data_IF_758220073979
#
_entry.id   IF_758220073979
#
_cell.length_a   1.000
_cell.length_b   1.000
_cell.length_c   1.000
_cell.angle_alpha   90.00
_cell.angle_beta   90.00
_cell.angle_gamma   90.00
#
_symmetry.space_group_name_H-M   'P 1'
#
loop_
_entity.id
_entity.type
_entity.pdbx_description
1 polymer ?
2 non-polymer ?
3 non-polymer ?
4 non-polymer ?
5 non-polymer ?
6 non-polymer ?
7 non-polymer ?
8 water ?
#
# COMPACT_ATOMS: atom_id res chain seq x y z
N UNK A 13 2.02 16.78 21.03
CA UNK A 13 0.71 16.14 21.07
C UNK A 13 0.34 15.60 19.69
N UNK A 14 0.40 16.48 18.68
CA UNK A 14 0.05 16.09 17.32
C UNK A 14 1.09 15.12 16.76
N UNK A 15 0.73 14.49 15.64
CA UNK A 15 1.61 13.52 15.01
C UNK A 15 2.86 14.21 14.46
N UNK A 16 4.01 13.56 14.66
CA UNK A 16 5.29 14.05 14.16
C UNK A 16 5.66 13.21 12.94
N UNK A 17 5.68 13.78 11.74
CA UNK A 17 5.97 12.99 10.54
C UNK A 17 7.39 12.44 10.57
N UNK A 18 7.57 11.15 10.29
CA UNK A 18 8.91 10.58 10.20
C UNK A 18 9.70 11.22 9.06
N UNK A 19 11.02 11.04 9.03
CA UNK A 19 11.81 11.57 7.92
C UNK A 19 11.45 10.88 6.61
N UNK A 20 11.70 11.59 5.51
CA UNK A 20 11.36 11.10 4.19
C UNK A 20 12.31 10.00 3.74
N UNK A 21 11.75 8.97 3.11
CA UNK A 21 12.52 7.90 2.51
C UNK A 21 13.17 8.38 1.22
N UNK A 22 14.17 7.66 0.69
CA UNK A 22 14.82 8.10 -0.53
C UNK A 22 13.90 8.10 -1.73
N UNK A 23 14.10 9.09 -2.61
CA UNK A 23 13.40 9.18 -3.88
C UNK A 23 14.44 9.20 -4.99
N UNK A 24 14.29 8.31 -5.96
CA UNK A 24 15.21 8.21 -7.08
C UNK A 24 14.50 8.62 -8.37
N UNK A 25 15.19 9.41 -9.18
CA UNK A 25 14.70 9.87 -10.48
C UNK A 25 15.67 9.38 -11.55
N UNK A 26 15.57 8.11 -11.94
CA UNK A 26 16.56 7.54 -12.87
C UNK A 26 16.43 8.15 -14.26
N UNK A 27 17.59 8.27 -14.92
CA UNK A 27 17.60 8.65 -16.31
C UNK A 27 17.09 7.49 -17.17
N UNK A 28 16.94 7.75 -18.47
CA UNK A 28 16.48 6.70 -19.38
C UNK A 28 17.47 5.54 -19.42
N UNK A 29 18.75 5.81 -19.24
CA UNK A 29 19.75 4.74 -19.23
C UNK A 29 19.59 3.86 -17.99
N UNK A 30 19.46 4.48 -16.82
CA UNK A 30 19.29 3.74 -15.59
C UNK A 30 17.94 3.04 -15.50
N UNK A 31 16.94 3.54 -16.23
CA UNK A 31 15.59 2.99 -16.21
C UNK A 31 15.44 1.77 -17.13
N UNK A 32 16.53 1.27 -17.70
CA UNK A 32 16.42 0.22 -18.70
C UNK A 32 15.98 -1.11 -18.08
N UNK A 33 16.56 -1.48 -16.94
CA UNK A 33 16.26 -2.74 -16.29
C UNK A 33 15.96 -2.51 -14.82
N UNK A 34 14.80 -2.95 -14.32
CA UNK A 34 14.47 -2.70 -12.91
C UNK A 34 15.36 -3.44 -11.93
N UNK A 35 15.66 -4.71 -12.17
CA UNK A 35 16.44 -5.49 -11.22
C UNK A 35 17.87 -4.96 -11.09
N UNK A 36 18.46 -4.50 -12.20
CA UNK A 36 19.78 -3.91 -12.14
C UNK A 36 19.75 -2.58 -11.41
N UNK A 37 18.69 -1.78 -11.63
CA UNK A 37 18.58 -0.50 -10.96
C UNK A 37 18.37 -0.66 -9.46
N UNK A 38 17.48 -1.59 -9.07
CA UNK A 38 17.24 -1.84 -7.65
C UNK A 38 18.49 -2.36 -6.96
N UNK A 39 19.26 -3.19 -7.66
CA UNK A 39 20.52 -3.66 -7.10
C UNK A 39 21.54 -2.57 -6.91
N UNK A 40 21.49 -1.53 -7.75
CA UNK A 40 22.44 -0.42 -7.62
C UNK A 40 22.06 0.51 -6.48
N UNK A 41 20.77 0.80 -6.30
CA UNK A 41 20.32 1.66 -5.22
C UNK A 41 20.25 0.95 -3.89
N UNK A 42 20.46 -0.37 -3.87
CA UNK A 42 20.28 -1.15 -2.64
C UNK A 42 21.12 -0.67 -1.46
N UNK A 43 22.40 -0.29 -1.62
CA UNK A 43 23.17 0.16 -0.43
C UNK A 43 22.49 1.26 0.37
N UNK A 44 21.73 2.14 -0.27
CA UNK A 44 21.01 3.17 0.46
C UNK A 44 19.60 2.73 0.82
N UNK A 45 18.86 2.18 -0.15
CA UNK A 45 17.44 1.91 0.06
C UNK A 45 17.21 0.80 1.07
N UNK A 46 18.12 -0.18 1.16
CA UNK A 46 17.93 -1.23 2.16
C UNK A 46 18.14 -0.71 3.58
N UNK A 47 18.76 0.44 3.74
CA UNK A 47 18.92 1.06 5.06
C UNK A 47 17.71 1.88 5.46
N UNK A 48 16.77 2.11 4.56
CA UNK A 48 15.52 2.79 4.89
C UNK A 48 14.30 1.89 4.73
N UNK A 49 14.48 0.67 4.24
CA UNK A 49 13.36 -0.26 4.07
C UNK A 49 12.53 -0.04 2.83
N UNK A 50 12.11 1.21 2.59
CA UNK A 50 11.31 1.56 1.42
C UNK A 50 12.01 2.68 0.66
N UNK A 51 11.67 2.80 -0.61
CA UNK A 51 12.15 3.91 -1.43
C UNK A 51 11.15 4.16 -2.54
N UNK A 52 11.20 5.37 -3.09
CA UNK A 52 10.31 5.79 -4.16
C UNK A 52 11.12 6.00 -5.43
N UNK A 53 10.54 5.59 -6.57
CA UNK A 53 11.20 5.67 -7.86
C UNK A 53 10.29 6.41 -8.82
N UNK A 54 10.72 7.58 -9.30
CA UNK A 54 9.98 8.36 -10.27
C UNK A 54 10.46 8.01 -11.67
N UNK A 55 9.63 7.42 -12.52
CA UNK A 55 10.06 7.12 -13.89
C UNK A 55 10.32 8.39 -14.67
N UNK A 56 11.01 8.31 -15.80
CA UNK A 56 11.20 9.49 -16.65
C UNK A 56 9.88 10.12 -17.02
N UNK A 57 9.92 11.43 -17.29
CA UNK A 57 8.69 12.19 -17.49
C UNK A 57 7.84 11.65 -18.62
N UNK A 58 8.46 11.14 -19.68
CA UNK A 58 7.73 10.65 -20.84
C UNK A 58 7.33 9.19 -20.72
N UNK A 59 7.58 8.54 -19.59
CA UNK A 59 7.14 7.17 -19.36
C UNK A 59 5.77 7.23 -18.72
N UNK A 60 4.73 7.05 -19.53
CA UNK A 60 3.34 7.17 -19.07
C UNK A 60 2.53 6.01 -19.62
N UNK A 61 2.40 4.92 -18.86
CA UNK A 61 1.62 3.79 -19.34
C UNK A 61 0.13 4.10 -19.31
N UNK A 62 -0.65 3.48 -20.18
CA UNK A 62 -2.10 3.65 -20.12
C UNK A 62 -2.69 2.83 -18.99
N UNK A 63 -3.96 3.08 -18.70
CA UNK A 63 -4.72 2.30 -17.74
C UNK A 63 -5.53 1.27 -18.50
N UNK A 64 -5.24 -0.01 -18.29
CA UNK A 64 -5.73 -1.09 -19.12
C UNK A 64 -6.74 -1.99 -18.41
N UNK A 65 -7.30 -1.55 -17.29
CA UNK A 65 -8.33 -2.33 -16.63
C UNK A 65 -9.65 -2.23 -17.40
N UNK A 66 -10.46 -3.29 -17.28
CA UNK A 66 -11.79 -3.30 -17.88
C UNK A 66 -12.70 -2.48 -16.98
N UNK A 67 -12.82 -1.19 -17.30
CA UNK A 67 -13.54 -0.26 -16.42
C UNK A 67 -15.04 -0.49 -16.51
N UNK A 68 -15.56 -0.84 -17.69
CA UNK A 68 -16.99 -1.01 -17.85
C UNK A 68 -17.52 -2.18 -17.02
N UNK A 69 -16.67 -3.16 -16.74
CA UNK A 69 -17.07 -4.33 -15.96
C UNK A 69 -16.50 -4.36 -14.55
N UNK A 70 -15.63 -3.41 -14.21
CA UNK A 70 -14.97 -3.41 -12.90
C UNK A 70 -15.98 -3.21 -11.78
N UNK A 71 -16.27 -4.30 -11.06
CA UNK A 71 -17.16 -4.27 -9.90
C UNK A 71 -16.49 -4.99 -8.74
N UNK A 72 -16.64 -4.45 -7.54
CA UNK A 72 -15.97 -5.03 -6.39
C UNK A 72 -16.73 -4.69 -5.12
N UNK A 73 -16.48 -5.46 -4.08
CA UNK A 73 -17.10 -5.26 -2.77
C UNK A 73 -16.00 -4.97 -1.76
N UNK A 74 -15.73 -3.70 -1.46
CA UNK A 74 -14.62 -3.37 -0.55
C UNK A 74 -14.93 -3.80 0.88
N UNK A 75 -13.87 -3.98 1.64
CA UNK A 75 -14.01 -4.38 3.04
C UNK A 75 -14.11 -3.16 3.94
N UNK A 76 -14.88 -3.32 5.02
CA UNK A 76 -15.15 -2.23 5.94
C UNK A 76 -14.01 -2.13 6.94
N UNK A 77 -13.52 -0.91 7.16
CA UNK A 77 -12.40 -0.66 8.07
C UNK A 77 -12.82 0.34 9.13
N UNK A 78 -12.85 -0.12 10.39
CA UNK A 78 -13.11 0.74 11.53
C UNK A 78 -11.76 1.20 12.09
N UNK A 79 -11.50 2.51 12.00
CA UNK A 79 -10.16 3.03 12.31
C UNK A 79 -9.74 2.75 13.75
N UNK A 80 -10.67 2.86 14.70
CA UNK A 80 -10.35 2.72 16.11
C UNK A 80 -10.76 1.36 16.68
N UNK A 81 -10.65 0.31 15.88
CA UNK A 81 -11.12 -1.01 16.33
C UNK A 81 -10.26 -1.56 17.46
N UNK A 82 -8.96 -1.23 17.48
CA UNK A 82 -8.10 -1.75 18.54
C UNK A 82 -8.24 -0.94 19.81
N UNK A 83 -8.30 0.38 19.71
CA UNK A 83 -8.49 1.21 20.90
C UNK A 83 -9.84 0.94 21.55
N UNK A 84 -10.82 0.48 20.77
CA UNK A 84 -12.13 0.14 21.32
C UNK A 84 -12.11 -1.14 22.13
N UNK A 85 -11.03 -1.94 22.05
CA UNK A 85 -10.94 -3.14 22.88
C UNK A 85 -10.89 -2.79 24.36
N UNK A 86 -10.23 -1.69 24.70
CA UNK A 86 -10.13 -1.27 26.09
C UNK A 86 -11.16 -0.18 26.40
N UNK A 90 -18.98 -4.79 25.96
CA UNK A 90 -19.22 -4.91 24.52
C UNK A 90 -20.46 -4.14 24.06
N UNK A 91 -20.36 -3.48 22.91
CA UNK A 91 -21.49 -2.72 22.38
C UNK A 91 -22.57 -3.67 21.86
N UNK A 92 -23.81 -3.19 21.86
CA UNK A 92 -24.93 -4.01 21.43
C UNK A 92 -24.82 -4.35 19.95
N UNK A 93 -25.04 -5.62 19.63
CA UNK A 93 -25.04 -6.11 18.25
C UNK A 93 -23.72 -5.81 17.53
N UNK A 94 -22.61 -6.08 18.23
CA UNK A 94 -21.31 -5.88 17.61
C UNK A 94 -21.07 -6.93 16.55
N UNK A 95 -20.40 -6.53 15.47
CA UNK A 95 -20.23 -7.37 14.31
C UNK A 95 -21.20 -7.10 13.18
N UNK A 96 -22.19 -6.23 13.40
CA UNK A 96 -23.17 -5.86 12.39
C UNK A 96 -23.14 -4.36 12.12
N UNK A 97 -21.98 -3.74 12.24
CA UNK A 97 -21.89 -2.28 12.08
C UNK A 97 -22.19 -1.87 10.64
N UNK A 98 -21.66 -2.60 9.66
CA UNK A 98 -21.83 -2.22 8.27
C UNK A 98 -21.53 -3.43 7.39
N UNK A 99 -22.42 -3.69 6.43
CA UNK A 99 -22.24 -4.80 5.51
C UNK A 99 -21.36 -4.38 4.34
N UNK A 100 -20.65 -5.37 3.79
CA UNK A 100 -19.85 -5.13 2.59
C UNK A 100 -20.78 -5.03 1.39
N UNK A 101 -20.62 -3.97 0.60
CA UNK A 101 -21.53 -3.67 -0.50
C UNK A 101 -20.75 -3.53 -1.80
N UNK A 102 -21.47 -3.64 -2.91
CA UNK A 102 -20.87 -3.66 -4.24
C UNK A 102 -20.77 -2.25 -4.80
N UNK A 103 -19.61 -1.92 -5.36
CA UNK A 103 -19.37 -0.66 -6.06
C UNK A 103 -18.86 -0.94 -7.46
N UNK A 104 -18.95 0.09 -8.30
CA UNK A 104 -18.13 0.20 -9.49
C UNK A 104 -17.00 1.17 -9.19
N UNK A 105 -16.03 1.26 -10.11
CA UNK A 105 -14.98 2.26 -9.96
C UNK A 105 -15.58 3.66 -9.86
N UNK A 106 -16.59 3.95 -10.68
CA UNK A 106 -17.17 5.28 -10.67
C UNK A 106 -17.93 5.52 -9.36
N UNK A 107 -18.78 4.58 -8.96
CA UNK A 107 -19.58 4.78 -7.76
C UNK A 107 -18.73 4.77 -6.49
N UNK A 108 -17.63 4.01 -6.48
CA UNK A 108 -16.72 4.08 -5.35
C UNK A 108 -16.01 5.42 -5.29
N UNK A 109 -15.61 5.96 -6.44
CA UNK A 109 -14.95 7.26 -6.46
C UNK A 109 -15.88 8.39 -6.04
N UNK A 110 -17.15 8.32 -6.45
CA UNK A 110 -18.13 9.30 -6.00
C UNK A 110 -18.31 9.23 -4.49
N UNK A 111 -18.41 8.03 -3.94
CA UNK A 111 -18.48 7.88 -2.49
C UNK A 111 -17.22 8.39 -1.82
N UNK A 112 -16.06 8.06 -2.38
CA UNK A 112 -14.78 8.44 -1.76
C UNK A 112 -14.61 9.95 -1.75
N UNK A 113 -14.88 10.61 -2.88
CA UNK A 113 -14.73 12.06 -2.93
C UNK A 113 -15.74 12.75 -2.02
N UNK A 114 -16.98 12.25 -1.99
CA UNK A 114 -17.99 12.83 -1.11
C UNK A 114 -17.59 12.69 0.36
N UNK A 115 -17.03 11.54 0.74
CA UNK A 115 -16.62 11.35 2.12
C UNK A 115 -15.54 12.35 2.52
N UNK A 116 -14.50 12.48 1.71
CA UNK A 116 -13.38 13.32 2.07
C UNK A 116 -13.78 14.81 2.08
N UNK A 117 -14.51 15.24 1.05
CA UNK A 117 -14.91 16.64 0.99
C UNK A 117 -15.87 16.99 2.13
N UNK A 118 -16.72 16.05 2.53
CA UNK A 118 -17.60 16.29 3.67
C UNK A 118 -16.81 16.32 4.97
N UNK A 119 -15.83 15.43 5.11
CA UNK A 119 -15.11 15.32 6.38
C UNK A 119 -14.27 16.57 6.66
N UNK A 120 -13.57 17.08 5.66
CA UNK A 120 -12.70 18.23 5.84
C UNK A 120 -13.34 19.55 5.45
N UNK A 121 -14.54 19.53 4.85
CA UNK A 121 -15.24 20.73 4.43
C UNK A 121 -14.41 21.53 3.41
N UNK A 122 -13.72 20.81 2.54
CA UNK A 122 -12.86 21.37 1.50
C UNK A 122 -12.98 20.51 0.26
N UNK A 123 -12.62 21.05 -0.91
CA UNK A 123 -12.40 20.19 -2.08
C UNK A 123 -11.31 19.18 -1.77
N UNK A 124 -11.44 18.00 -2.37
CA UNK A 124 -10.60 16.86 -1.97
C UNK A 124 -9.13 17.16 -2.23
N UNK A 125 -8.82 17.86 -3.33
CA UNK A 125 -7.43 18.11 -3.68
C UNK A 125 -6.83 19.30 -2.96
N UNK A 126 -7.62 20.06 -2.20
CA UNK A 126 -7.11 21.16 -1.42
C UNK A 126 -6.70 20.76 -0.01
N UNK A 127 -7.06 19.55 0.43
CA UNK A 127 -6.72 19.10 1.78
C UNK A 127 -5.25 18.72 1.83
N UNK A 128 -4.46 19.35 2.70
CA UNK A 128 -3.03 19.03 2.76
C UNK A 128 -2.79 17.59 3.19
N UNK A 129 -1.77 16.98 2.60
CA UNK A 129 -1.41 15.61 2.96
C UNK A 129 -1.02 15.49 4.42
N UNK A 130 -0.41 16.54 4.99
CA UNK A 130 -0.04 16.49 6.39
C UNK A 130 -1.27 16.52 7.30
N UNK A 131 -2.37 17.13 6.85
CA UNK A 131 -3.57 17.17 7.68
C UNK A 131 -4.28 15.83 7.69
N UNK A 132 -4.40 15.18 6.53
CA UNK A 132 -4.98 13.85 6.49
C UNK A 132 -4.16 12.88 7.34
N UNK A 133 -2.83 13.03 7.29
CA UNK A 133 -1.96 12.16 8.08
C UNK A 133 -2.16 12.40 9.58
N UNK A 134 -2.20 13.65 10.00
CA UNK A 134 -2.40 13.95 11.42
C UNK A 134 -3.78 13.50 11.88
N UNK A 135 -4.79 13.66 11.04
CA UNK A 135 -6.15 13.26 11.41
C UNK A 135 -6.32 11.76 11.41
N UNK A 136 -5.64 11.05 10.50
CA UNK A 136 -5.73 9.60 10.46
C UNK A 136 -5.26 9.00 11.78
N UNK A 137 -4.13 9.48 12.31
CA UNK A 137 -3.58 8.90 13.53
C UNK A 137 -4.34 9.35 14.76
N UNK A 138 -4.98 10.53 14.72
CA UNK A 138 -5.85 10.93 15.82
C UNK A 138 -7.08 10.03 15.88
N UNK A 139 -7.65 9.69 14.72
CA UNK A 139 -8.84 8.84 14.68
C UNK A 139 -8.52 7.41 15.08
N UNK A 140 -7.29 6.95 14.82
CA UNK A 140 -6.91 5.58 15.13
C UNK A 140 -6.95 5.33 16.64
N UNK A 141 -6.53 6.32 17.42
CA UNK A 141 -6.48 6.20 18.87
C UNK A 141 -7.65 6.89 19.56
N UNK A 142 -8.62 7.39 18.81
CA UNK A 142 -9.74 8.09 19.40
C UNK A 142 -10.82 7.12 19.85
N UNK A 143 -11.27 7.27 21.09
CA UNK A 143 -12.38 6.48 21.61
C UNK A 143 -13.71 7.25 21.56
N UNK A 144 -13.69 8.53 21.25
CA UNK A 144 -14.89 9.35 21.22
C UNK A 144 -15.48 9.51 19.82
N UNK A 145 -14.75 9.15 18.78
CA UNK A 145 -15.20 9.31 17.40
C UNK A 145 -14.92 8.02 16.64
N UNK A 146 -15.98 7.39 16.13
CA UNK A 146 -15.88 6.14 15.39
C UNK A 146 -16.03 6.46 13.90
N UNK A 147 -14.90 6.46 13.19
CA UNK A 147 -14.88 6.71 11.75
C UNK A 147 -14.71 5.37 11.04
N UNK A 148 -15.52 5.16 10.00
CA UNK A 148 -15.53 3.91 9.25
C UNK A 148 -15.36 4.22 7.77
N UNK A 149 -14.42 3.55 7.12
CA UNK A 149 -14.14 3.71 5.71
C UNK A 149 -14.16 2.35 5.04
N UNK A 150 -13.92 2.34 3.72
CA UNK A 150 -13.92 1.12 2.92
C UNK A 150 -12.70 1.08 2.03
N UNK A 151 -12.21 -0.13 1.78
CA UNK A 151 -10.98 -0.32 1.02
C UNK A 151 -11.18 -1.45 0.02
N UNK A 152 -11.08 -1.14 -1.27
CA UNK A 152 -11.12 -2.17 -2.28
C UNK A 152 -9.77 -2.85 -2.40
N UNK A 153 -9.45 -3.71 -1.43
CA UNK A 153 -8.12 -4.27 -1.30
C UNK A 153 -8.09 -5.73 -1.72
N UNK A 154 -6.89 -6.19 -2.10
CA UNK A 154 -6.65 -7.58 -2.46
C UNK A 154 -7.56 -8.03 -3.60
N UNK A 155 -7.70 -7.18 -4.61
CA UNK A 155 -8.44 -7.52 -5.83
C UNK A 155 -7.44 -8.12 -6.81
N UNK A 156 -7.67 -9.37 -7.21
CA UNK A 156 -6.74 -10.03 -8.11
C UNK A 156 -6.78 -9.40 -9.50
N UNK A 157 -5.61 -9.27 -10.12
CA UNK A 157 -5.54 -8.74 -11.48
C UNK A 157 -6.12 -9.69 -12.51
N UNK A 158 -6.40 -10.95 -12.14
CA UNK A 158 -7.07 -11.87 -13.04
C UNK A 158 -8.56 -11.61 -13.15
N UNK A 159 -9.13 -10.81 -12.25
CA UNK A 159 -10.57 -10.55 -12.27
C UNK A 159 -10.94 -9.66 -13.44
N UNK A 160 -10.39 -8.45 -13.50
CA UNK A 160 -10.71 -7.49 -14.55
C UNK A 160 -9.49 -7.04 -15.33
N UNK A 161 -8.36 -7.72 -15.18
CA UNK A 161 -7.16 -7.34 -15.87
C UNK A 161 -6.26 -6.47 -15.01
N UNK A 162 -4.99 -6.42 -15.38
CA UNK A 162 -4.03 -5.57 -14.70
C UNK A 162 -4.22 -4.12 -15.14
N UNK A 163 -3.74 -3.21 -14.29
CA UNK A 163 -3.73 -1.81 -14.67
C UNK A 163 -2.80 -1.51 -15.82
N UNK A 164 -1.78 -2.34 -16.01
CA UNK A 164 -0.84 -2.30 -17.12
C UNK A 164 -1.39 -3.08 -18.31
N UNK A 165 -1.06 -2.66 -19.53
CA UNK A 165 -1.41 -3.49 -20.70
C UNK A 165 -0.59 -4.76 -20.72
N UNK A 166 -1.25 -5.86 -21.08
CA UNK A 166 -0.61 -7.17 -21.16
C UNK A 166 -0.94 -7.79 -22.52
N UNK A 167 0.05 -8.48 -23.10
CA UNK A 167 -0.13 -9.13 -24.39
C UNK A 167 -0.60 -10.57 -24.18
N UNK A 168 -1.86 -10.70 -23.78
CA UNK A 168 -2.49 -12.00 -23.62
C UNK A 168 -3.69 -12.20 -24.53
N UNK A 169 -3.98 -11.26 -25.42
CA UNK A 169 -5.07 -11.40 -26.35
C UNK A 169 -6.45 -11.14 -25.79
N UNK A 170 -6.55 -10.55 -24.61
CA UNK A 170 -7.84 -10.27 -23.98
C UNK A 170 -8.31 -8.84 -24.17
N UNK A 171 -7.39 -7.89 -24.33
CA UNK A 171 -7.75 -6.49 -24.51
C UNK A 171 -6.85 -5.89 -25.59
N UNK A 172 -7.40 -4.93 -26.33
CA UNK A 172 -6.67 -4.32 -27.43
C UNK A 172 -5.51 -3.47 -26.91
N UNK A 173 -4.39 -3.52 -27.63
CA UNK A 173 -3.19 -2.76 -27.29
C UNK A 173 -2.84 -1.89 -28.49
N UNK A 174 -2.81 -0.58 -28.27
CA UNK A 174 -2.41 0.34 -29.33
C UNK A 174 -0.90 0.25 -29.56
N UNK A 175 -0.44 0.63 -30.76
CA UNK A 175 1.01 0.54 -31.04
C UNK A 175 1.87 1.32 -30.06
N UNK A 176 1.45 2.54 -29.68
CA UNK A 176 2.22 3.31 -28.72
C UNK A 176 2.18 2.73 -27.31
N UNK A 177 1.28 1.78 -27.06
CA UNK A 177 1.16 1.17 -25.74
C UNK A 177 1.89 -0.16 -25.62
N UNK A 178 2.37 -0.73 -26.74
CA UNK A 178 3.08 -2.01 -26.68
C UNK A 178 4.37 -1.89 -25.88
N UNK A 179 5.00 -0.71 -25.91
CA UNK A 179 6.19 -0.46 -25.09
C UNK A 179 5.94 -0.78 -23.63
N UNK A 180 4.76 -0.42 -23.12
CA UNK A 180 4.47 -0.63 -21.71
C UNK A 180 4.06 -2.06 -21.41
N UNK A 181 3.51 -2.78 -22.40
CA UNK A 181 3.20 -4.19 -22.19
C UNK A 181 4.46 -5.03 -22.13
N UNK A 182 5.55 -4.57 -22.74
CA UNK A 182 6.81 -5.28 -22.76
C UNK A 182 7.83 -4.71 -21.78
N UNK A 183 7.50 -3.62 -21.10
CA UNK A 183 8.44 -2.99 -20.19
C UNK A 183 8.74 -3.88 -19.00
N UNK A 184 10.00 -3.86 -18.56
CA UNK A 184 10.38 -4.55 -17.34
C UNK A 184 9.75 -3.96 -16.09
N UNK A 185 9.32 -2.70 -16.16
CA UNK A 185 8.65 -2.06 -15.03
C UNK A 185 7.15 -2.36 -14.99
N UNK A 186 6.60 -2.96 -16.04
CA UNK A 186 5.27 -3.56 -15.97
C UNK A 186 5.28 -4.64 -14.89
N UNK A 187 4.43 -4.48 -13.87
CA UNK A 187 4.44 -5.42 -12.75
C UNK A 187 4.12 -6.84 -13.18
N UNK A 188 3.49 -7.03 -14.33
CA UNK A 188 3.25 -8.38 -14.83
C UNK A 188 4.50 -9.02 -15.39
N UNK A 189 5.57 -8.25 -15.62
CA UNK A 189 6.81 -8.75 -16.16
C UNK A 189 7.91 -8.85 -15.12
N UNK A 190 7.57 -8.77 -13.83
CA UNK A 190 8.56 -8.92 -12.78
C UNK A 190 8.80 -10.40 -12.50
N UNK A 191 10.04 -10.79 -12.19
CA UNK A 191 10.31 -12.20 -11.84
C UNK A 191 9.69 -12.53 -10.48
N UNK A 192 9.00 -13.67 -10.42
CA UNK A 192 8.24 -14.03 -9.23
C UNK A 192 8.56 -15.46 -8.78
N UNK A 193 9.34 -16.18 -9.57
CA UNK A 193 9.63 -17.59 -9.30
C UNK A 193 10.86 -17.69 -8.43
N UNK A 194 10.68 -18.11 -7.18
CA UNK A 194 11.78 -18.27 -6.25
C UNK A 194 12.53 -19.57 -6.52
N UNK A 195 13.85 -19.52 -6.33
CA UNK A 195 14.69 -20.69 -6.58
C UNK A 195 14.64 -21.64 -5.38
N UNK A 196 14.47 -22.93 -5.66
CA UNK A 196 14.44 -23.95 -4.63
C UNK A 196 14.55 -25.31 -5.30
N UNK A 197 14.85 -26.33 -4.50
CA UNK A 197 14.87 -27.69 -5.02
C UNK A 197 13.45 -28.17 -5.31
N UNK A 198 12.49 -27.76 -4.49
CA UNK A 198 11.10 -28.14 -4.72
C UNK A 198 10.60 -27.67 -6.07
N UNK A 199 11.08 -26.52 -6.55
CA UNK A 199 10.66 -26.02 -7.86
C UNK A 199 11.09 -26.95 -8.99
N UNK A 200 12.18 -27.69 -8.79
CA UNK A 200 12.62 -28.68 -9.76
C UNK A 200 11.96 -30.04 -9.58
N UNK A 201 11.44 -30.32 -8.39
CA UNK A 201 10.77 -31.60 -8.14
C UNK A 201 9.30 -31.53 -8.50
N UNK A 202 8.66 -30.39 -8.27
CA UNK A 202 7.26 -30.20 -8.62
C UNK A 202 7.10 -30.18 -10.14
N UNK A 209 1.96 -16.49 -9.52
CA UNK A 209 1.70 -15.26 -8.79
C UNK A 209 1.45 -14.10 -9.75
N UNK A 210 0.40 -13.34 -9.46
CA UNK A 210 0.01 -12.19 -10.29
C UNK A 210 -0.14 -10.97 -9.40
N UNK A 211 -0.09 -9.78 -9.97
CA UNK A 211 -0.25 -8.57 -9.15
C UNK A 211 -1.65 -8.46 -8.55
N UNK A 212 -1.73 -7.76 -7.43
CA UNK A 212 -2.99 -7.45 -6.77
C UNK A 212 -3.30 -5.96 -6.92
N UNK A 213 -4.59 -5.63 -6.88
CA UNK A 213 -5.05 -4.26 -7.07
C UNK A 213 -5.66 -3.72 -5.79
N UNK A 214 -5.53 -2.40 -5.61
CA UNK A 214 -6.03 -1.73 -4.41
C UNK A 214 -6.72 -0.44 -4.82
N UNK A 215 -8.02 -0.36 -4.58
CA UNK A 215 -8.81 0.83 -4.84
C UNK A 215 -9.02 1.53 -3.49
N UNK A 216 -8.36 2.65 -3.29
CA UNK A 216 -8.34 3.31 -2.01
C UNK A 216 -9.26 4.52 -1.93
N UNK A 217 -9.60 4.88 -0.69
CA UNK A 217 -10.27 6.13 -0.37
C UNK A 217 -9.54 6.75 0.82
N UNK A 218 -9.95 7.96 1.18
CA UNK A 218 -9.34 8.64 2.32
C UNK A 218 -9.50 7.81 3.58
N UNK A 219 -8.39 7.59 4.28
CA UNK A 219 -8.24 6.90 5.56
C UNK A 219 -8.17 5.38 5.41
N UNK A 220 -8.43 4.81 4.24
CA UNK A 220 -8.23 3.38 4.06
C UNK A 220 -6.75 3.06 4.21
N UNK A 221 -6.45 1.92 4.84
CA UNK A 221 -5.10 1.68 5.32
C UNK A 221 -4.73 0.20 5.24
N UNK A 222 -3.43 -0.04 5.37
CA UNK A 222 -2.87 -1.38 5.52
C UNK A 222 -1.88 -1.35 6.69
N UNK A 223 -1.94 -2.37 7.53
CA UNK A 223 -1.16 -2.31 8.76
C UNK A 223 0.23 -2.95 8.56
N UNK A 224 1.05 -2.83 9.61
CA UNK A 224 2.45 -3.22 9.54
C UNK A 224 2.59 -4.69 9.19
N UNK A 225 3.46 -4.99 8.23
CA UNK A 225 3.66 -6.36 7.79
C UNK A 225 4.94 -6.44 6.99
N UNK A 226 5.45 -7.66 6.85
CA UNK A 226 6.47 -8.01 5.87
C UNK A 226 5.85 -9.02 4.92
N UNK A 227 6.53 -9.26 3.80
CA UNK A 227 5.99 -10.13 2.77
C UNK A 227 6.34 -11.59 3.07
N UNK A 228 5.54 -12.48 2.49
CA UNK A 228 5.84 -13.91 2.58
C UNK A 228 7.21 -14.19 2.01
N UNK A 229 7.97 -15.06 2.69
CA UNK A 229 9.34 -15.41 2.33
C UNK A 229 10.28 -14.21 2.38
N UNK A 230 9.91 -13.16 3.11
CA UNK A 230 10.69 -11.93 3.21
C UNK A 230 10.96 -11.34 1.82
N UNK A 231 9.97 -11.46 0.93
CA UNK A 231 10.18 -11.10 -0.46
C UNK A 231 10.25 -9.59 -0.63
N UNK A 232 10.92 -9.19 -1.71
CA UNK A 232 10.78 -7.84 -2.24
C UNK A 232 9.33 -7.60 -2.64
N UNK A 233 8.96 -6.33 -2.73
CA UNK A 233 7.68 -5.97 -3.33
C UNK A 233 7.83 -4.66 -4.07
N UNK A 234 7.10 -4.53 -5.17
CA UNK A 234 7.07 -3.30 -5.96
C UNK A 234 5.61 -2.87 -6.11
N UNK A 235 5.37 -1.57 -6.00
CA UNK A 235 4.02 -1.03 -5.93
C UNK A 235 3.93 0.17 -6.85
N UNK A 236 2.88 0.22 -7.67
CA UNK A 236 2.70 1.30 -8.63
C UNK A 236 1.32 1.93 -8.43
N UNK A 237 1.30 3.26 -8.30
CA UNK A 237 0.05 4.00 -8.19
C UNK A 237 -0.36 4.45 -9.60
N UNK A 238 -1.39 3.82 -10.14
CA UNK A 238 -1.81 4.12 -11.51
C UNK A 238 -2.36 5.53 -11.63
N UNK A 239 -3.26 5.91 -10.72
CA UNK A 239 -3.84 7.25 -10.74
C UNK A 239 -4.47 7.53 -9.38
N UNK A 240 -4.87 8.78 -9.19
CA UNK A 240 -5.58 9.19 -8.00
C UNK A 240 -4.71 9.97 -7.03
N UNK A 241 -5.27 10.17 -5.84
CA UNK A 241 -4.60 10.90 -4.77
C UNK A 241 -3.51 10.05 -4.13
N UNK A 242 -2.55 10.68 -3.46
CA UNK A 242 -1.36 9.95 -3.01
C UNK A 242 -1.67 8.84 -2.01
N UNK A 243 -0.74 7.89 -1.95
CA UNK A 243 -0.73 6.85 -0.93
C UNK A 243 0.43 7.12 0.01
N UNK A 244 0.14 7.26 1.30
CA UNK A 244 1.17 7.59 2.29
C UNK A 244 1.75 6.31 2.86
N UNK A 245 3.08 6.23 2.90
CA UNK A 245 3.80 5.03 3.30
C UNK A 245 4.61 5.27 4.56
N UNK A 246 4.81 4.20 5.33
CA UNK A 246 5.78 4.17 6.41
C UNK A 246 6.59 2.89 6.28
N UNK A 247 7.89 2.99 6.46
CA UNK A 247 8.77 1.85 6.27
C UNK A 247 9.82 1.78 7.36
N UNK A 248 10.23 0.56 7.68
CA UNK A 248 11.27 0.28 8.67
C UNK A 248 12.34 -0.58 8.00
N UNK A 249 13.62 -0.23 8.10
CA UNK A 249 14.66 -1.06 7.49
C UNK A 249 14.72 -2.43 8.15
N UNK A 250 15.20 -3.41 7.38
CA UNK A 250 15.19 -4.80 7.84
C UNK A 250 16.10 -5.01 9.04
N UNK A 251 17.14 -4.18 9.21
CA UNK A 251 18.02 -4.36 10.36
C UNK A 251 17.33 -4.00 11.67
N UNK A 252 16.16 -3.38 11.63
CA UNK A 252 15.38 -3.08 12.81
C UNK A 252 14.10 -3.91 12.90
N UNK A 253 14.03 -5.00 12.13
CA UNK A 253 12.81 -5.82 12.13
C UNK A 253 12.55 -6.43 13.49
N UNK A 254 13.59 -6.92 14.16
CA UNK A 254 13.42 -7.50 15.48
C UNK A 254 13.06 -6.44 16.51
N UNK A 255 13.56 -5.22 16.35
CA UNK A 255 13.20 -4.14 17.26
C UNK A 255 11.71 -3.82 17.15
N UNK A 256 11.18 -3.76 15.94
CA UNK A 256 9.76 -3.48 15.75
C UNK A 256 8.91 -4.60 16.36
N UNK A 257 9.29 -5.85 16.10
CA UNK A 257 8.52 -6.98 16.63
C UNK A 257 8.54 -6.99 18.15
N UNK A 258 9.65 -6.55 18.76
CA UNK A 258 9.71 -6.44 20.21
C UNK A 258 8.75 -5.37 20.72
N UNK A 259 8.72 -4.21 20.05
CA UNK A 259 7.80 -3.15 20.45
C UNK A 259 6.36 -3.60 20.28
N UNK A 260 6.07 -4.35 19.21
CA UNK A 260 4.73 -4.87 19.00
C UNK A 260 4.31 -5.77 20.16
N UNK A 261 5.14 -6.77 20.48
CA UNK A 261 4.81 -7.70 21.56
C UNK A 261 4.62 -6.99 22.89
N UNK A 262 5.38 -5.91 23.12
CA UNK A 262 5.26 -5.19 24.39
C UNK A 262 3.94 -4.45 24.48
N UNK A 263 3.46 -3.88 23.37
CA UNK A 263 2.31 -2.99 23.39
C UNK A 263 1.06 -3.58 22.74
N UNK A 264 1.16 -4.73 22.09
CA UNK A 264 -0.03 -5.36 21.55
C UNK A 264 -0.89 -5.91 22.68
N UNK A 265 -2.20 -6.02 22.47
CA UNK A 265 -3.05 -6.65 23.49
C UNK A 265 -2.60 -8.08 23.76
N UNK A 266 -2.75 -8.50 25.02
CA UNK A 266 -2.29 -9.82 25.42
C UNK A 266 -3.01 -10.92 24.65
N UNK A 267 -4.23 -10.66 24.18
CA UNK A 267 -4.96 -11.66 23.40
C UNK A 267 -4.33 -11.87 22.03
N UNK A 268 -3.65 -10.86 21.50
CA UNK A 268 -3.03 -10.96 20.18
C UNK A 268 -1.51 -11.10 20.25
N UNK A 269 -0.93 -11.03 21.45
CA UNK A 269 0.53 -11.04 21.56
C UNK A 269 1.12 -12.39 21.17
N UNK A 270 0.48 -13.48 21.58
CA UNK A 270 0.98 -14.82 21.33
C UNK A 270 0.52 -15.38 19.98
N UNK A 271 -0.17 -14.59 19.17
CA UNK A 271 -0.64 -15.07 17.89
C UNK A 271 0.51 -15.18 16.90
N UNK A 272 0.44 -16.15 15.98
CA UNK A 272 1.47 -16.25 14.94
C UNK A 272 1.53 -14.98 14.11
N UNK A 273 2.72 -14.72 13.56
CA UNK A 273 2.95 -13.46 12.85
C UNK A 273 2.00 -13.28 11.67
N UNK A 274 1.70 -14.38 10.96
CA UNK A 274 0.82 -14.28 9.80
C UNK A 274 -0.57 -13.81 10.19
N UNK A 275 -1.04 -14.18 11.38
CA UNK A 275 -2.34 -13.74 11.88
C UNK A 275 -2.26 -12.38 12.58
N UNK A 276 -1.22 -12.17 13.38
CA UNK A 276 -1.06 -10.88 14.05
C UNK A 276 -0.97 -9.74 13.04
N UNK A 277 -0.37 -10.00 11.87
CA UNK A 277 -0.23 -8.99 10.83
C UNK A 277 -1.56 -8.50 10.28
N UNK A 278 -2.68 -9.09 10.70
CA UNK A 278 -3.99 -8.59 10.29
C UNK A 278 -4.45 -7.42 11.15
N UNK A 279 -3.81 -7.18 12.30
CA UNK A 279 -4.25 -6.16 13.24
C UNK A 279 -3.05 -5.41 13.82
N UNK A 280 -1.95 -5.38 13.07
CA UNK A 280 -0.71 -4.72 13.54
C UNK A 280 -0.73 -3.24 13.16
N UNK A 281 -1.66 -2.51 13.76
CA UNK A 281 -1.77 -1.07 13.56
C UNK A 281 -1.08 -0.37 14.72
N UNK A 282 -0.12 0.50 14.39
CA UNK A 282 0.66 1.19 15.42
C UNK A 282 1.12 2.54 14.89
N UNK A 283 0.96 3.57 15.70
CA UNK A 283 1.43 4.90 15.35
C UNK A 283 2.96 4.87 15.16
N UNK A 284 3.48 5.40 14.05
CA UNK A 284 4.93 5.38 13.85
C UNK A 284 5.69 6.13 14.94
N UNK A 285 5.08 7.15 15.55
CA UNK A 285 5.77 7.85 16.64
C UNK A 285 6.01 6.95 17.83
N UNK A 286 5.12 5.97 18.05
CA UNK A 286 5.33 5.00 19.12
C UNK A 286 6.58 4.17 18.84
N UNK A 287 6.76 3.76 17.59
CA UNK A 287 7.97 3.02 17.21
C UNK A 287 9.21 3.90 17.32
N UNK A 288 9.11 5.15 16.88
CA UNK A 288 10.26 6.05 16.94
C UNK A 288 10.66 6.36 18.37
N UNK A 289 9.68 6.45 19.27
CA UNK A 289 9.99 6.68 20.68
C UNK A 289 10.69 5.50 21.32
N UNK A 290 10.54 4.29 20.77
CA UNK A 290 11.24 3.11 21.25
C UNK A 290 12.53 2.84 20.49
N UNK A 291 12.98 3.79 19.68
CA UNK A 291 14.25 3.65 18.98
C UNK A 291 14.18 2.98 17.63
N UNK A 292 12.98 2.72 17.11
CA UNK A 292 12.83 2.06 15.81
C UNK A 292 12.91 3.12 14.72
N UNK A 293 13.84 3.01 13.76
CA UNK A 293 13.89 3.98 12.67
C UNK A 293 12.72 3.78 11.71
N UNK A 294 12.01 4.87 11.44
CA UNK A 294 10.85 4.87 10.56
C UNK A 294 11.02 5.97 9.52
N UNK A 295 10.70 5.64 8.27
CA UNK A 295 10.72 6.60 7.16
C UNK A 295 9.35 6.64 6.51
N UNK A 296 9.02 7.79 5.92
CA UNK A 296 7.71 8.00 5.31
C UNK A 296 7.90 8.45 3.87
N UNK A 297 6.80 8.40 3.11
CA UNK A 297 6.74 9.03 1.80
C UNK A 297 5.29 9.17 1.36
N UNK A 298 5.04 10.13 0.49
CA UNK A 298 3.77 10.27 -0.21
C UNK A 298 3.97 9.79 -1.64
N UNK A 299 3.44 8.62 -1.95
CA UNK A 299 3.54 8.06 -3.29
C UNK A 299 2.47 8.69 -4.17
N UNK A 300 2.88 9.46 -5.17
CA UNK A 300 1.94 10.12 -6.07
C UNK A 300 1.71 9.27 -7.31
N UNK A 301 0.70 9.66 -8.08
CA UNK A 301 0.32 8.89 -9.27
C UNK A 301 1.47 8.80 -10.25
N UNK A 302 1.72 7.59 -10.75
CA UNK A 302 2.79 7.35 -11.70
C UNK A 302 4.13 7.04 -11.08
N UNK A 303 4.20 6.87 -9.77
CA UNK A 303 5.45 6.62 -9.08
C UNK A 303 5.46 5.21 -8.47
N UNK A 304 6.65 4.63 -8.40
CA UNK A 304 6.85 3.30 -7.83
C UNK A 304 7.32 3.41 -6.38
N UNK A 305 6.92 2.44 -5.57
CA UNK A 305 7.48 2.23 -4.24
C UNK A 305 7.99 0.79 -4.16
N UNK A 306 9.26 0.63 -3.79
CA UNK A 306 9.89 -0.68 -3.65
C UNK A 306 10.14 -0.92 -2.17
N UNK A 307 9.72 -2.09 -1.69
CA UNK A 307 10.02 -2.53 -0.33
C UNK A 307 11.06 -3.64 -0.39
N UNK A 308 12.02 -3.59 0.51
CA UNK A 308 13.15 -4.50 0.51
C UNK A 308 12.88 -5.68 1.43
N UNK A 309 13.68 -6.75 1.33
CA UNK A 309 13.38 -7.96 2.12
C UNK A 309 13.30 -7.67 3.62
N UNK A 310 12.21 -8.15 4.22
CA UNK A 310 11.97 -8.04 5.66
C UNK A 310 11.89 -6.58 6.11
N UNK A 311 11.50 -5.69 5.21
CA UNK A 311 11.26 -4.29 5.57
C UNK A 311 9.80 -4.13 5.92
N UNK A 312 9.51 -3.96 7.21
CA UNK A 312 8.13 -3.72 7.64
C UNK A 312 7.61 -2.43 7.05
N UNK A 313 6.36 -2.46 6.58
CA UNK A 313 5.77 -1.26 6.03
C UNK A 313 4.27 -1.25 6.28
N UNK A 314 3.71 -0.04 6.27
CA UNK A 314 2.28 0.19 6.47
C UNK A 314 1.96 1.53 5.83
N UNK A 315 0.68 1.90 5.82
CA UNK A 315 0.32 3.18 5.28
C UNK A 315 -1.17 3.33 5.12
N UNK A 316 -1.55 4.45 4.49
CA UNK A 316 -2.95 4.77 4.26
C UNK A 316 -3.05 5.62 3.00
N UNK A 317 -4.26 5.73 2.48
CA UNK A 317 -4.51 6.48 1.26
C UNK A 317 -5.07 7.86 1.57
N UNK A 318 -4.58 8.86 0.82
CA UNK A 318 -5.05 10.23 0.97
C UNK A 318 -6.42 10.44 0.35
N UNK A 319 -6.82 9.58 -0.58
CA UNK A 319 -8.11 9.73 -1.23
C UNK A 319 -8.29 8.67 -2.28
N UNK A 320 -9.23 8.94 -3.20
CA UNK A 320 -9.56 8.01 -4.26
C UNK A 320 -8.34 7.75 -5.15
N UNK A 321 -7.87 6.50 -5.19
CA UNK A 321 -6.72 6.15 -6.00
C UNK A 321 -6.78 4.68 -6.39
N UNK A 322 -5.80 4.25 -7.17
CA UNK A 322 -5.76 2.91 -7.75
C UNK A 322 -4.32 2.45 -7.80
N UNK A 323 -4.00 1.40 -7.06
CA UNK A 323 -2.63 0.91 -6.95
C UNK A 323 -2.55 -0.56 -7.37
N UNK A 324 -1.34 -0.96 -7.75
CA UNK A 324 -1.05 -2.32 -8.14
C UNK A 324 0.26 -2.76 -7.47
N UNK A 325 0.27 -3.97 -6.94
CA UNK A 325 1.39 -4.46 -6.15
C UNK A 325 1.66 -5.92 -6.44
N UNK A 326 2.93 -6.30 -6.34
CA UNK A 326 3.32 -7.69 -6.54
C UNK A 326 4.64 -7.93 -5.81
N UNK A 327 4.80 -9.14 -5.28
CA UNK A 327 6.09 -9.57 -4.75
C UNK A 327 6.97 -10.06 -5.89
N UNK A 328 8.25 -9.71 -5.83
CA UNK A 328 9.20 -10.18 -6.83
C UNK A 328 10.46 -10.70 -6.14
N UNK A 329 11.21 -11.51 -6.88
CA UNK A 329 12.41 -12.15 -6.36
C UNK A 329 13.61 -11.76 -7.19
N UNK A 330 14.78 -11.83 -6.57
CA UNK A 330 16.03 -11.43 -7.23
C UNK A 330 16.96 -12.62 -7.41
X LIG B 1 -1.26 -8.60 4.91
X LIG B 1 -1.66 -1.12 -0.14
X LIG B 1 -7.21 -4.23 3.86
X LIG B 1 -5.83 -3.90 3.31
X LIG B 1 -5.01 -5.16 3.07
X LIG B 1 -2.72 -5.79 2.74
X LIG B 1 -2.12 -6.56 3.92
X LIG B 1 -1.87 -5.93 5.12
X LIG B 1 -1.34 -6.59 6.21
X LIG B 1 -1.03 -7.94 6.11
X LIG B 1 -1.81 -7.91 3.84
X LIG B 1 -1.67 -4.92 2.08
X LIG B 1 -0.30 -5.15 2.05
X LIG B 1 0.28 -4.07 1.34
X LIG B 1 1.79 -2.67 0.32
X LIG B 1 0.81 -1.78 -0.07
X LIG B 1 -0.52 -2.05 0.25
X LIG B 1 -0.76 -3.22 0.97
X LIG B 1 1.56 -3.79 1.01
X LIG B 1 -1.95 -3.75 1.44
X LIG B 1 -3.65 -4.89 3.31
X LIG B 1 -1.46 -0.21 -0.99
X LIG B 1 -2.80 -1.27 0.37
X LIG B 1 -2.09 -8.78 2.37
X LIG C 1 3.28 -5.21 1.39
X LIG D 1 4.13 -8.83 14.56
X LIG D 1 4.28 -10.03 13.68
X LIG D 1 5.35 -8.89 15.90
X LIG D 1 4.70 -7.35 13.66
X LIG E 1 17.65 -10.68 5.74
X LIG E 1 17.36 -10.32 4.44
X LIG E 1 17.79 -9.37 6.54
X LIG E 1 17.12 -8.34 5.93
X LIG E 1 17.23 -9.70 7.95
X LIG E 1 17.27 -8.53 8.69
X LIG F 1 -0.79 1.30 11.16
X LIG F 1 0.24 0.44 11.39
X LIG F 1 -1.16 1.16 9.69
X LIG F 1 -2.54 1.04 9.51
X LIG F 1 -0.62 2.45 9.04
X LIG F 1 -1.48 2.75 7.99
X LIG G 1 11.41 -13.31 14.06
X LIG G 1 12.03 -12.06 14.36
X LIG G 1 12.33 -14.12 13.16
X LIG G 1 13.56 -14.37 13.83
X LIG H 1 -17.50 23.25 -1.23
X LIG H 1 -18.10 22.46 -2.26
X LIG H 1 -16.11 22.72 -0.93
X LIG H 1 -16.20 21.35 -0.51
X LIG I 1 -13.34 -2.16 -21.11
X LIG I 1 -12.23 -2.99 -21.48
X LIG I 1 -12.85 -0.74 -20.90
X LIG I 1 -13.95 0.09 -20.49
X LIG J 1 11.69 12.75 -12.78
X LIG J 1 12.29 12.64 -14.07
X LIG J 1 10.35 13.46 -12.90
X LIG J 1 9.49 12.70 -13.75
X LIG K 1 -8.17 -0.41 10.52
X LIG K 1 -7.28 -1.11 9.60
X LIG K 1 -7.46 -0.16 11.77
X LIG K 1 -8.58 0.86 9.92
X LIG K 1 -9.35 -1.22 10.78
#
# INVERSE_FOLDING_TARGET
HNMAGVGPGGYAAEFVPPPECPVFEPSWEEFTDPLSFIGRIRPLAEKTGICKIRPPKDWQPPFACEVKSFRFTPRVQRLNELEAMTRVRPREAFGFEQAVREYTLQSFGEMADNFKSDYFNMPVHMVPTELVEKEFWRLVSSIEEDVIVEYGADISSKDFGSGFPVKDGRRKILPEEEEYALSGWNLNNMPVLEQSVLAHINVDISGMKVPWLYVGMCFSSFCWHIEDHWSYSINYLHWGEPKTWYGVPSHAAEQLEEVMRELAPELFESQPDLLHQLVTIMNPNVLMEHGVPVYRTNQCAGEFVVTFPRAYHSGFNQGYNFAEAVNFCT
DKP C10 C20 C01 C02 C03 C05 C06 C07 C08 C09 C11 C13 C14 C15 C17 C18 C19 C23 N16 N24 O04 O21 O22 CL1
MN MN
DMS S O C1 C2
GOL C1 O1 C2 O2 C3 O3
GOL C1 O1 C2 O2 C3 O3
EDO C1 O1 C2 O2
EDO C1 O1 C2 O2
EDO C1 O1 C2 O2
EDO C1 O1 C2 O2
SO4 S O1 O2 O3 O4
#
